data_IF_584644561028
#
_entry.id   IF_584644561028
#
_cell.length_a   1.000
_cell.length_b   1.000
_cell.length_c   1.000
_cell.angle_alpha   90.00
_cell.angle_beta   90.00
_cell.angle_gamma   90.00
#
_symmetry.space_group_name_H-M   'P 1'
#
loop_
_entity.id
_entity.type
_entity.pdbx_description
1 polymer ?
#
# COMPACT_ATOMS: atom_id res chain seq x y z
N UNK A 1 -7.17 -8.48 10.52
CA UNK A 1 -7.89 -7.51 9.97
C UNK A 1 -7.12 -6.12 10.11
N UNK A 2 -7.18 -5.60 9.01
CA UNK A 2 -6.48 -4.47 8.68
C UNK A 2 -8.01 -3.36 9.07
N UNK A 3 -7.47 -2.35 9.90
CA UNK A 3 -8.52 -1.54 10.12
C UNK A 3 -8.68 -0.11 8.89
N UNK A 4 -9.47 0.29 8.69
CA UNK A 4 -9.69 1.40 7.82
C UNK A 4 -8.42 2.55 8.23
N UNK A 5 -8.71 2.66 9.71
CA UNK A 5 -6.98 3.97 9.85
C UNK A 5 -5.87 3.53 9.46
N UNK A 6 -5.51 1.89 9.81
CA UNK A 6 -4.13 1.70 9.05
C UNK A 6 -4.67 1.84 7.56
N UNK A 7 -5.21 1.55 6.47
CA UNK A 7 -5.81 1.57 5.59
C UNK A 7 -5.37 3.40 4.79
N UNK A 8 -5.74 3.60 5.39
CA UNK A 8 -5.37 5.18 5.23
C UNK A 8 -3.78 5.63 5.14
N UNK A 9 -3.63 4.96 6.61
CA UNK A 9 -2.17 5.14 6.73
C UNK A 9 -0.81 5.10 6.02
N UNK A 10 -1.27 3.72 5.43
CA UNK A 10 -0.76 3.12 4.30
C UNK A 10 -0.91 3.85 2.76
N UNK A 11 -2.15 4.65 2.71
CA UNK A 11 -2.36 5.23 1.83
C UNK A 11 -1.62 6.44 1.49
N UNK A 12 -1.50 6.99 2.85
CA UNK A 12 -1.18 8.19 2.65
C UNK A 12 0.98 8.26 2.54
N UNK A 13 1.20 6.79 2.69
CA UNK A 13 2.98 6.92 2.99
C UNK A 13 3.17 6.48 1.87
N UNK A 14 2.02 5.07 0.62
CA UNK A 14 1.77 5.54 -0.56
C UNK A 14 2.23 6.59 -1.28
N UNK A 15 1.28 7.56 -1.14
CA UNK A 15 1.39 9.02 -1.92
C UNK A 15 3.25 9.53 -1.74
N UNK A 16 3.18 9.64 -0.19
CA UNK A 16 4.44 10.82 -0.20
C UNK A 16 5.54 9.92 -1.22
N UNK A 17 5.34 8.41 -0.91
CA UNK A 17 6.61 7.66 -1.38
C UNK A 17 6.75 7.61 -2.87
N UNK A 18 5.62 8.12 -3.56
CA UNK A 18 5.95 8.13 -4.99
C UNK A 18 6.59 9.11 -5.86
N UNK A 19 7.44 10.38 -4.35
CA UNK A 19 7.89 11.21 -5.30
C UNK A 19 9.44 10.64 -5.12
N UNK A 20 9.85 9.30 -4.55
CA UNK A 20 10.92 8.92 -4.60
C UNK A 20 11.27 7.64 -6.49
N UNK A 21 10.31 7.67 -6.59
CA UNK A 21 10.47 6.79 -8.34
C UNK A 21 9.85 7.81 -9.76
N UNK A 22 10.39 7.59 -10.73
CA UNK A 22 10.27 8.30 -11.83
C UNK A 22 8.75 7.97 -12.54
N UNK A 23 8.46 6.66 -12.15
CA UNK A 23 7.07 6.01 -12.95
C UNK A 23 6.36 5.54 -11.50
N UNK A 24 5.22 5.25 -12.05
CA UNK A 24 4.28 4.66 -11.41
C UNK A 24 4.96 3.19 -11.76
N UNK A 25 5.05 2.85 -12.75
CA UNK A 25 5.82 0.96 -12.58
C UNK A 25 6.57 1.09 -12.04
N UNK A 26 7.69 1.88 -11.47
CA UNK A 26 8.76 1.57 -11.14
C UNK A 26 8.10 2.04 -9.19
N UNK A 27 7.28 2.80 -8.71
CA UNK A 27 6.67 2.22 -7.69
C UNK A 27 6.02 1.53 -7.49
N UNK A 28 5.10 1.13 -8.36
CA UNK A 28 4.11 -0.34 -7.98
C UNK A 28 5.22 -1.65 -7.66
N UNK A 29 6.70 -1.79 -8.84
CA UNK A 29 7.48 -2.97 -8.91
C UNK A 29 7.83 -2.39 -7.08
N UNK A 30 8.60 -1.06 -6.67
CA UNK A 30 9.08 -1.28 -5.17
C UNK A 30 8.27 -1.72 -4.24
N UNK A 31 6.81 -1.86 -4.38
CA UNK A 31 5.67 -1.97 -3.34
C UNK A 31 5.23 -3.75 -3.83
N UNK A 32 6.08 -4.02 -4.53
CA UNK A 32 5.58 -5.44 -4.74
C UNK A 32 4.28 -5.60 -5.36
N UNK A 33 3.76 -5.65 -6.06
CA UNK A 33 2.19 -5.27 -6.83
C UNK A 33 2.67 -4.69 -8.17
N UNK A 34 1.39 -5.18 -8.84
CA UNK A 34 1.26 -5.45 -10.03
C UNK A 34 1.10 -3.76 -10.32
N UNK A 35 1.21 -3.23 -11.28
CA UNK A 35 0.36 -1.97 -11.64
C UNK A 35 -1.04 -1.90 -12.07
N UNK A 36 -1.99 -2.81 -12.24
CA UNK A 36 -3.14 -2.93 -12.49
C UNK A 36 -3.28 -2.51 -10.85
N UNK A 37 -3.21 -3.28 -9.51
CA UNK A 37 -3.33 -2.89 -8.60
C UNK A 37 -2.87 -1.65 -8.36
N UNK A 38 -2.03 -1.00 -9.05
CA UNK A 38 -1.39 0.19 -8.08
C UNK A 38 -2.07 0.95 -9.20
N UNK A 39 -3.03 1.11 -10.26
CA UNK A 39 -3.54 1.86 -10.76
C UNK A 39 -4.81 1.80 -10.12
N UNK A 40 -5.77 0.94 -9.65
CA UNK A 40 -6.56 0.53 -8.53
C UNK A 40 -6.51 1.57 -7.63
N UNK A 41 -5.43 1.49 -6.76
CA UNK A 41 -5.35 1.97 -6.06
C UNK A 41 -5.10 3.69 -5.80
N UNK A 42 -4.88 4.51 -7.19
CA UNK A 42 -4.71 5.23 -7.50
C UNK A 42 -5.78 6.19 -8.20
N UNK A 43 -6.80 5.26 -8.52
CA UNK A 43 -8.39 5.46 -8.59
C UNK A 43 -9.62 5.19 -7.66
N UNK A 44 -8.95 4.99 -6.37
CA UNK A 44 -9.80 4.62 -5.19
C UNK A 44 -10.21 3.59 -5.04
N UNK A 45 -10.04 2.40 -5.84
CA UNK A 45 -10.54 1.23 -5.81
C UNK A 45 -9.79 0.07 -4.86
N UNK A 46 -9.34 0.69 -4.08
CA UNK A 46 -8.37 0.13 -3.11
C UNK A 46 -8.89 -1.32 -2.69
N UNK A 47 -10.32 -0.91 -2.12
CA UNK A 47 -10.82 -2.42 -1.05
C UNK A 47 -11.21 -3.67 -2.30
N UNK A 48 -11.31 -3.17 -3.51
CA UNK A 48 -11.67 -4.60 -4.61
C UNK A 48 -10.00 -4.74 -4.91
N UNK A 49 -8.99 -4.41 -5.35
CA UNK A 49 -7.89 -4.83 -5.60
C UNK A 49 -7.04 -5.24 -4.57
N UNK A 50 -6.77 -5.11 -3.62
CA UNK A 50 -5.64 -5.43 -2.55
C UNK A 50 -6.40 -5.99 -1.55
N UNK A 51 -6.19 -7.59 -1.63
CA UNK A 51 -6.27 -7.83 -0.13
C UNK A 51 -5.12 -7.68 0.88
N UNK A 52 -5.54 -8.69 2.35
CA UNK A 52 -4.82 -7.90 3.11
C UNK A 52 -3.91 -8.57 3.60
N UNK A 53 -2.57 -9.61 2.63
CA UNK A 53 -1.61 -9.67 2.24
C UNK A 53 -0.96 -8.59 1.85
N UNK A 54 -2.00 -8.00 0.58
CA UNK A 54 -1.34 -6.99 0.04
C UNK A 54 -1.05 -5.82 0.71
N UNK A 55 -1.96 -5.43 1.35
CA UNK A 55 -1.97 -4.44 2.49
C UNK A 55 -0.63 -4.29 3.57
N UNK A 56 -0.21 -5.52 3.90
CA UNK A 56 0.72 -5.78 4.47
C UNK A 56 1.69 -5.84 3.97
N UNK A 57 2.45 -6.46 2.96
CA UNK A 57 3.05 -5.84 2.17
C UNK A 57 3.78 -5.18 2.06
N UNK A 58 2.96 -4.01 1.32
CA UNK A 58 2.68 -2.35 1.32
C UNK A 58 3.22 -2.04 2.40
N UNK A 59 2.55 -2.12 3.60
CA UNK A 59 3.50 -1.28 4.93
C UNK A 59 4.40 -2.11 4.88
N UNK A 60 4.68 -3.55 5.23
CA UNK A 60 6.41 -3.76 5.29
C UNK A 60 7.39 -2.44 4.56
N UNK A 61 7.27 -3.01 3.19
CA UNK A 61 8.04 -2.08 2.01
C UNK A 61 7.97 -0.64 2.15
N UNK A 62 7.03 -0.25 2.62
CA UNK A 62 6.95 1.37 2.65
C UNK A 62 7.34 1.49 4.79
N UNK A 63 7.77 0.68 5.59
CA UNK A 63 8.33 0.74 7.05
C UNK A 63 6.81 1.79 7.78
N UNK A 64 5.88 1.12 7.24
CA UNK A 64 4.72 2.12 7.94
C UNK A 64 4.41 1.32 9.52
N UNK A 65 4.68 1.90 10.63
CA UNK A 65 4.06 1.19 11.56
C UNK A 65 2.39 1.24 11.68
N UNK A 66 1.92 0.01 11.80
CA UNK A 66 0.23 -0.23 11.56
C UNK A 66 0.22 -0.30 13.50
N UNK A 67 -1.28 0.18 13.92
CA UNK A 67 -2.00 0.01 14.80
C UNK A 67 -2.92 -0.81 15.05
N UNK A 68 -3.53 -0.89 16.13
CA UNK A 68 -4.60 -2.06 16.46
C UNK A 68 -4.88 -3.42 16.62
N UNK A 69 -3.79 -3.86 16.52
CA UNK A 69 -3.50 -5.74 16.67
C UNK A 69 -2.95 -6.19 15.37
N UNK A 70 -2.85 -5.55 14.72
CA UNK A 70 -1.86 -6.58 13.25
C UNK A 70 -0.62 -6.47 13.27
N UNK A 71 -0.23 -7.72 13.40
CA UNK A 71 1.06 -8.85 13.92
C UNK A 71 2.10 -8.68 12.90
N UNK A 72 3.18 -8.21 12.85
CA UNK A 72 3.90 -8.97 11.47
C UNK A 72 4.37 -10.00 11.95
N UNK A 73 4.85 -11.16 11.10
CA UNK A 73 5.21 -12.23 11.12
C UNK A 73 6.17 -12.54 9.83
#
# INVERSE_FOLDING_TARGET
MITNENKKRILEAIATNRTNYPSDAKHAASLGISTSVYSAIKNGQTDKALSEANWITIARRLGVNLRGGIEWK
#
